data_IF_028655173554
#
_entry.id   IF_028655173554
#
_cell.length_a   1.000
_cell.length_b   1.000
_cell.length_c   1.000
_cell.angle_alpha   90.00
_cell.angle_beta   90.00
_cell.angle_gamma   90.00
#
_symmetry.space_group_name_H-M   'P 1'
#
loop_
_entity.id
_entity.type
_entity.pdbx_description
1 polymer ?
#
# COMPACT_ATOMS: atom_id res chain seq x y z
N UNK A 1 -20.14 -28.59 4.26
CA UNK A 1 -19.00 -28.38 4.41
C UNK A 1 -18.90 -27.41 5.88
N UNK A 2 -20.28 -26.76 6.34
CA UNK A 2 -20.14 -26.91 7.38
C UNK A 2 -20.04 -27.42 8.77
N UNK A 3 -20.05 -28.42 8.36
CA UNK A 3 -20.03 -29.25 9.95
C UNK A 3 -18.27 -30.48 9.36
N UNK A 4 -17.65 -29.98 8.60
CA UNK A 4 -16.64 -31.08 7.96
C UNK A 4 -15.60 -30.51 8.94
N UNK A 5 -14.66 -31.50 9.21
CA UNK A 5 -13.44 -31.11 10.50
C UNK A 5 -12.68 -30.37 9.59
N UNK A 6 -11.81 -29.25 10.61
CA UNK A 6 -10.76 -28.33 10.27
C UNK A 6 -9.83 -28.90 9.74
N UNK A 7 -9.22 -30.10 10.07
CA UNK A 7 -8.10 -30.89 9.36
C UNK A 7 -8.44 -31.40 8.14
N UNK A 8 -9.41 -31.90 7.74
CA UNK A 8 -9.66 -31.66 6.32
C UNK A 8 -9.92 -30.78 5.20
N UNK A 9 -10.98 -29.98 5.85
CA UNK A 9 -10.94 -28.38 5.34
C UNK A 9 -9.23 -27.92 4.68
N UNK A 10 -8.21 -28.06 5.92
CA UNK A 10 -7.12 -27.82 5.82
C UNK A 10 -6.22 -29.14 4.25
N UNK A 11 -6.70 -29.78 4.59
CA UNK A 11 -6.10 -30.95 3.78
C UNK A 11 -6.81 -30.46 2.51
N UNK A 12 -7.66 -30.00 2.12
CA UNK A 12 -8.37 -29.64 0.83
C UNK A 12 -7.79 -28.75 0.69
N UNK A 13 -7.64 -27.41 0.97
CA UNK A 13 -7.46 -25.89 0.34
C UNK A 13 -5.72 -25.92 0.15
N UNK A 14 -5.63 -26.88 1.41
CA UNK A 14 -4.01 -27.18 0.58
C UNK A 14 -3.57 -27.64 -0.81
N UNK A 15 -4.34 -28.29 -0.69
CA UNK A 15 -4.22 -28.93 -2.71
C UNK A 15 -4.65 -27.97 -3.52
N UNK A 16 -5.40 -26.77 -3.23
CA UNK A 16 -5.54 -25.30 -4.45
C UNK A 16 -4.18 -24.57 -4.57
N UNK A 17 -4.64 -23.65 -5.56
CA UNK A 17 -3.46 -22.62 -5.43
C UNK A 17 -3.48 -21.34 -4.90
N UNK A 18 -2.83 -20.93 -4.65
CA UNK A 18 -2.80 -19.70 -3.48
C UNK A 18 -4.26 -18.50 -4.48
N UNK A 19 -3.95 -18.52 -5.15
CA UNK A 19 -5.06 -17.24 -5.71
C UNK A 19 -6.73 -18.01 -5.92
N UNK A 20 -6.25 -19.19 -5.68
CA UNK A 20 -8.12 -19.72 -5.22
C UNK A 20 -8.49 -19.88 -3.91
N UNK A 21 -7.53 -19.85 -2.88
CA UNK A 21 -7.55 -20.10 -1.46
C UNK A 21 -8.00 -18.00 -1.03
N UNK A 22 -7.71 -17.68 -2.16
CA UNK A 22 -7.80 -15.92 -1.60
C UNK A 22 -9.31 -15.57 -1.83
N UNK A 23 -10.02 -16.74 -2.93
CA UNK A 23 -11.08 -16.38 -2.91
C UNK A 23 -12.21 -17.14 -2.32
N UNK A 24 -11.53 -18.77 -1.86
CA UNK A 24 -12.31 -19.06 -0.76
C UNK A 24 -12.37 -18.45 0.63
N UNK A 25 -11.64 -17.46 0.73
CA UNK A 25 -11.52 -16.35 2.05
C UNK A 25 -12.83 -16.06 2.56
N UNK A 26 -13.96 -15.58 1.02
CA UNK A 26 -14.66 -14.37 1.04
C UNK A 26 -16.06 -15.49 1.69
N UNK A 27 -16.07 -16.65 1.53
CA UNK A 27 -17.14 -17.68 1.70
C UNK A 27 -17.59 -17.72 3.14
N UNK A 28 -16.78 -17.58 3.99
CA UNK A 28 -17.50 -17.64 5.32
C UNK A 28 -16.19 -17.61 6.34
N UNK A 29 -16.25 -16.63 7.54
CA UNK A 29 -15.48 -16.35 8.57
C UNK A 29 -14.32 -17.46 8.85
N UNK A 30 -15.02 -18.77 9.15
CA UNK A 30 -14.31 -20.37 9.44
C UNK A 30 -13.09 -20.54 7.93
N UNK A 31 -13.89 -20.26 7.34
CA UNK A 31 -12.66 -20.47 6.04
C UNK A 31 -11.61 -19.32 6.18
N UNK A 32 -11.89 -18.67 6.24
CA UNK A 32 -10.80 -17.28 6.12
C UNK A 32 -9.57 -17.63 7.18
N UNK A 33 -10.18 -18.13 8.17
CA UNK A 33 -9.32 -18.21 9.65
C UNK A 33 -7.85 -19.70 9.04
N UNK A 34 -9.01 -20.98 8.63
CA UNK A 34 -8.15 -21.59 8.19
C UNK A 34 -7.12 -21.74 7.05
N UNK A 35 -7.70 -20.93 5.84
CA UNK A 35 -6.74 -20.41 5.03
C UNK A 35 -5.71 -19.34 5.13
N UNK A 36 -5.74 -18.83 6.31
CA UNK A 36 -4.85 -17.97 6.75
C UNK A 36 -3.60 -18.51 7.53
N UNK A 37 -3.63 -19.45 8.45
CA UNK A 37 -3.11 -20.39 8.69
C UNK A 37 -2.55 -21.43 7.62
N UNK A 38 -2.98 -21.54 6.61
CA UNK A 38 -2.27 -22.05 5.45
C UNK A 38 -1.63 -21.06 4.66
N UNK A 39 -1.92 -19.80 3.77
CA UNK A 39 -0.90 -19.11 3.55
C UNK A 39 -0.34 -18.18 4.35
N UNK A 40 0.06 -18.40 5.75
CA UNK A 40 1.39 -18.47 6.51
C UNK A 40 2.26 -19.44 6.30
N UNK A 41 1.87 -20.72 5.77
CA UNK A 41 3.02 -21.30 5.53
C UNK A 41 3.99 -21.53 4.90
N UNK A 42 5.38 -21.09 5.21
CA UNK A 42 6.02 -20.79 3.28
C UNK A 42 6.66 -22.05 2.71
N UNK A 43 6.52 -23.50 2.96
CA UNK A 43 6.63 -24.69 2.50
C UNK A 43 5.75 -24.78 1.24
N UNK A 44 4.59 -24.01 1.46
CA UNK A 44 3.05 -24.62 0.90
C UNK A 44 3.65 -23.46 -1.14
N UNK A 45 3.91 -22.06 -0.42
CA UNK A 45 4.44 -21.05 -1.29
C UNK A 45 5.66 -21.59 -1.91
N UNK A 46 6.51 -22.10 -1.04
CA UNK A 46 7.82 -22.37 -1.93
C UNK A 46 7.48 -24.29 -2.87
N UNK A 47 6.68 -25.19 -2.17
CA UNK A 47 5.91 -25.80 -3.72
C UNK A 47 5.77 -25.47 -5.00
N UNK A 48 4.21 -24.27 -4.60
CA UNK A 48 3.50 -23.93 -5.97
C UNK A 48 4.87 -23.11 -6.49
N UNK A 49 5.53 -22.05 -5.92
CA UNK A 49 6.99 -21.60 -6.81
C UNK A 49 7.78 -22.75 -7.45
N UNK A 50 7.93 -23.58 -7.14
CA UNK A 50 8.83 -24.76 -7.80
C UNK A 50 8.27 -25.26 -8.91
N UNK A 51 7.17 -25.44 -8.82
CA UNK A 51 6.11 -26.63 -9.81
C UNK A 51 6.02 -25.25 -10.73
N UNK A 52 5.49 -24.14 -10.72
CA UNK A 52 5.39 -23.40 -11.61
C UNK A 52 6.15 -22.39 -12.26
N UNK A 53 7.38 -22.28 -11.50
CA UNK A 53 8.25 -20.87 -11.57
C UNK A 53 9.57 -21.64 -12.07
N UNK A 54 9.80 -22.81 -12.65
CA UNK A 54 11.02 -23.70 -12.56
C UNK A 54 11.76 -23.03 -12.74
N UNK A 55 12.06 -22.44 -13.96
CA UNK A 55 13.12 -21.59 -15.09
C UNK A 55 13.77 -20.45 -13.59
N UNK A 56 12.79 -19.57 -13.13
CA UNK A 56 12.86 -18.30 -12.62
C UNK A 56 13.73 -18.23 -11.56
N UNK A 57 12.93 -19.24 -10.24
CA UNK A 57 13.66 -19.49 -9.12
C UNK A 57 15.32 -19.02 -8.70
N UNK A 58 15.60 -20.20 -9.72
CA UNK A 58 17.56 -20.55 -9.70
C UNK A 58 18.33 -19.29 -9.99
N UNK A 59 17.98 -18.36 -10.71
CA UNK A 59 18.53 -17.11 -11.58
C UNK A 59 19.22 -16.07 -10.67
N UNK A 60 18.25 -15.88 -9.49
CA UNK A 60 19.21 -14.94 -8.43
C UNK A 60 17.89 -15.03 -7.07
N UNK A 61 17.63 -16.10 -6.02
CA UNK A 61 16.88 -15.53 -5.20
C UNK A 61 17.81 -13.63 -4.60
N UNK A 62 16.80 -13.46 -4.82
CA UNK A 62 16.64 -11.81 -4.42
C UNK A 62 16.84 -12.47 -2.95
N UNK A 63 18.01 -12.15 -2.40
CA UNK A 63 17.98 -12.26 -0.89
C UNK A 63 17.00 -11.60 -0.48
N UNK A 64 16.40 -11.71 0.69
CA UNK A 64 14.89 -10.84 1.58
C UNK A 64 14.13 -11.42 1.12
N UNK A 65 13.82 -11.56 0.08
CA UNK A 65 12.05 -12.03 0.13
C UNK A 65 11.36 -13.30 0.64
N UNK A 66 10.37 -13.37 1.55
CA UNK A 66 9.73 -14.71 2.17
C UNK A 66 9.19 -15.36 0.58
N UNK A 67 8.65 -16.98 1.10
CA UNK A 67 8.28 -17.40 -0.66
C UNK A 67 6.74 -16.68 -0.46
N UNK A 68 5.71 -16.58 0.35
CA UNK A 68 4.30 -15.70 -0.37
C UNK A 68 4.94 -14.74 -1.35
N UNK A 69 5.52 -13.94 -0.65
CA UNK A 69 6.07 -12.43 -1.21
C UNK A 69 6.89 -12.84 -2.97
N UNK A 70 7.53 -13.68 -3.09
CA UNK A 70 8.28 -13.68 -4.49
C UNK A 70 7.16 -14.88 -5.24
N UNK A 71 6.56 -15.46 -4.67
CA UNK A 71 5.19 -16.45 -5.51
C UNK A 71 4.25 -15.07 -6.21
N UNK A 72 3.85 -14.16 -5.65
CA UNK A 72 3.33 -12.79 -5.65
C UNK A 72 3.84 -12.43 -6.88
N UNK A 73 5.05 -11.85 -6.56
CA UNK A 73 6.31 -11.42 -7.76
C UNK A 73 6.09 -11.77 -9.00
N UNK A 74 6.70 -12.99 -8.77
CA UNK A 74 6.58 -13.74 -10.12
C UNK A 74 5.25 -14.09 -11.18
N UNK A 75 4.35 -13.74 -10.52
CA UNK A 75 2.91 -13.79 -10.88
C UNK A 75 2.28 -12.87 -11.52
N UNK A 76 2.93 -11.85 -10.52
CA UNK A 76 2.94 -10.13 -11.39
C UNK A 76 3.62 -10.29 -13.00
N UNK A 77 4.83 -10.49 -12.67
CA UNK A 77 6.03 -10.70 -13.83
C UNK A 77 5.51 -10.69 -15.26
N UNK A 78 4.42 -11.78 -14.79
CA UNK A 78 3.77 -11.97 -16.55
C UNK A 78 2.65 -11.41 -16.54
N UNK A 79 2.13 -10.21 -16.09
CA UNK A 79 1.40 -9.39 -16.31
C UNK A 79 2.47 -7.96 -16.70
N UNK A 80 3.58 -8.11 -16.56
CA UNK A 80 4.13 -6.32 -16.78
C UNK A 80 4.37 -6.52 -17.96
N UNK A 81 4.33 -7.53 -19.10
CA UNK A 81 4.19 -7.50 -20.79
C UNK A 81 2.69 -6.37 -20.57
N UNK A 82 1.73 -6.49 -19.82
CA UNK A 82 0.61 -5.51 -20.37
C UNK A 82 0.55 -4.35 -19.69
N UNK A 83 1.22 -4.20 -18.67
CA UNK A 83 1.33 -3.19 -17.51
C UNK A 83 1.56 -1.67 -18.83
N UNK A 84 0.43 -0.66 -18.84
CA UNK A 84 0.99 0.36 -19.18
C UNK A 84 1.41 1.56 -18.67
N UNK A 85 2.31 2.31 -18.65
CA UNK A 85 2.95 3.23 -17.58
C UNK A 85 1.90 4.37 -18.06
N UNK A 86 0.45 4.84 -17.15
CA UNK A 86 -0.03 5.86 -16.82
C UNK A 86 0.88 6.95 -16.16
N UNK A 87 1.39 8.09 -16.50
CA UNK A 87 1.70 9.20 -15.70
C UNK A 87 0.59 10.42 -16.01
N UNK A 88 0.06 9.71 -14.80
CA UNK A 88 -0.72 11.36 -14.20
C UNK A 88 0.18 11.95 -13.32
N UNK A 89 0.45 13.11 -13.94
CA UNK A 89 1.15 14.60 -13.40
C UNK A 89 0.25 14.88 -11.94
N UNK A 90 -0.32 14.29 -11.78
CA UNK A 90 -1.38 14.57 -10.01
C UNK A 90 -0.57 14.27 -9.17
N UNK A 91 0.10 15.15 -8.54
CA UNK A 91 0.53 15.03 -6.89
C UNK A 91 -1.00 14.53 -6.02
N UNK A 92 -0.61 13.21 -6.22
CA UNK A 92 -2.24 12.92 -5.27
C UNK A 92 -1.42 12.46 -4.09
N UNK A 93 -1.68 13.03 -3.13
CA UNK A 93 -0.96 12.45 -2.14
C UNK A 93 -1.82 10.92 -1.34
N UNK A 94 -0.02 10.02 -1.33
CA UNK A 94 -0.74 8.61 -1.01
C UNK A 94 -1.24 8.73 0.68
N UNK A 95 -1.69 9.93 1.03
CA UNK A 95 -3.03 9.41 2.58
C UNK A 95 -3.59 10.53 2.46
N UNK A 96 -5.03 10.18 2.84
CA UNK A 96 -5.87 11.02 2.55
C UNK A 96 -5.71 12.35 3.60
N UNK A 97 -4.85 12.07 4.41
CA UNK A 97 -4.65 13.47 5.41
C UNK A 97 -3.96 13.97 4.96
N UNK A 98 -3.14 13.67 3.87
CA UNK A 98 -1.90 15.06 3.24
C UNK A 98 -2.99 15.48 2.15
N UNK A 99 -3.79 15.12 1.83
CA UNK A 99 -4.68 15.64 0.82
C UNK A 99 -4.88 17.10 0.64
N UNK A 100 -4.28 17.99 -0.10
CA UNK A 100 -4.19 19.49 -0.38
C UNK A 100 -5.92 19.81 -0.54
N UNK A 101 -6.30 20.15 0.29
CA UNK A 101 -7.19 21.56 0.23
C UNK A 101 -7.61 22.59 -0.50
N UNK A 102 -6.01 23.34 -0.42
CA UNK A 102 -5.66 24.88 -0.51
C UNK A 102 -4.72 25.53 -0.01
N UNK A 103 -3.56 26.19 -0.64
CA UNK A 103 -3.04 27.20 -0.34
C UNK A 103 -2.81 28.35 -0.39
N UNK A 104 -1.86 28.83 0.27
CA UNK A 104 -1.56 30.55 0.90
C UNK A 104 -0.68 30.95 0.71
N UNK A 105 0.04 31.56 0.14
CA UNK A 105 1.07 32.10 -0.73
C UNK A 105 1.57 33.35 0.30
N UNK A 106 2.28 32.98 1.55
CA UNK A 106 2.76 33.84 2.76
C UNK A 106 3.73 34.95 1.69
N UNK A 107 3.91 36.48 2.69
CA UNK A 107 5.04 37.30 2.11
C UNK A 107 6.13 37.09 2.51
N UNK A 108 6.18 36.47 2.70
CA UNK A 108 7.39 35.59 3.06
C UNK A 108 8.16 34.84 2.59
N UNK A 109 7.79 34.24 1.33
CA UNK A 109 8.56 33.39 0.73
C UNK A 109 7.94 31.73 0.65
N UNK A 110 7.33 31.48 1.74
CA UNK A 110 6.61 30.76 2.18
C UNK A 110 5.24 30.27 1.73
N UNK A 111 5.18 29.40 1.56
CA UNK A 111 3.51 28.54 1.36
C UNK A 111 3.04 27.60 2.20
N UNK A 112 1.72 28.20 2.94
CA UNK A 112 0.94 27.71 3.82
C UNK A 112 -0.24 26.64 3.37
N UNK A 113 0.06 25.05 3.09
CA UNK A 113 -0.60 24.21 2.58
C UNK A 113 -1.34 23.58 3.73
N UNK A 114 -3.26 24.02 3.00
CA UNK A 114 -3.90 23.24 3.78
C UNK A 114 -4.52 22.19 3.73
N UNK A 115 -4.01 21.11 4.66
CA UNK A 115 -4.55 20.12 4.66
C UNK A 115 -5.69 19.40 5.66
N UNK A 116 -6.28 18.64 5.18
CA UNK A 116 -7.88 18.29 5.99
C UNK A 116 -7.62 18.67 7.66
N UNK A 117 -6.18 18.41 8.07
CA UNK A 117 -6.72 18.30 9.66
C UNK A 117 -5.14 19.36 10.10
N UNK A 118 -4.46 19.68 9.33
CA UNK A 118 -3.39 20.66 9.58
C UNK A 118 -2.62 21.16 8.75
N UNK A 119 -1.82 22.51 8.83
CA UNK A 119 -1.13 23.48 8.37
C UNK A 119 0.15 23.27 8.19
N UNK A 120 0.73 23.15 6.40
CA UNK A 120 1.78 22.77 6.73
C UNK A 120 2.56 23.84 5.57
N UNK A 121 3.83 24.10 6.18
CA UNK A 121 4.54 25.21 6.17
C UNK A 121 5.61 24.96 5.11
N UNK A 122 6.00 25.42 3.78
CA UNK A 122 7.30 24.87 2.98
C UNK A 122 7.84 26.76 2.32
N UNK A 123 8.84 26.20 2.28
CA UNK A 123 9.87 27.63 1.82
C UNK A 123 10.00 27.28 0.38
N UNK A 124 9.75 28.31 -0.47
CA UNK A 124 9.66 28.26 -2.34
C UNK A 124 11.03 27.90 -2.76
N UNK A 125 12.12 28.52 -2.38
CA UNK A 125 13.07 28.47 -2.82
C UNK A 125 13.61 27.03 -1.82
N UNK A 126 13.91 26.07 -1.16
CA UNK A 126 14.29 25.01 -0.94
C UNK A 126 13.62 23.97 -0.76
N UNK A 127 12.04 24.34 -1.17
CA UNK A 127 10.70 23.50 -1.50
C UNK A 127 11.12 22.41 -0.21
N UNK A 128 11.61 22.60 0.88
CA UNK A 128 11.50 21.99 2.56
C UNK A 128 10.63 22.49 3.00
N UNK A 129 9.87 21.50 4.31
CA UNK A 129 9.07 22.07 5.07
C UNK A 129 9.65 23.54 6.23
N UNK A 130 9.33 24.05 6.25
CA UNK A 130 9.58 25.32 7.30
C UNK A 130 9.09 24.97 8.25
N UNK A 131 10.29 24.96 8.64
CA UNK A 131 10.64 24.27 10.82
C UNK A 131 10.49 25.35 11.45
N UNK A 132 10.82 26.56 11.47
CA UNK A 132 11.15 27.86 11.75
C UNK A 132 9.78 28.23 12.24
N UNK A 133 9.04 28.14 13.38
CA UNK A 133 7.59 28.53 13.81
C UNK A 133 8.36 30.33 14.00
N UNK A 134 8.25 31.39 12.93
CA UNK A 134 8.07 32.35 12.93
C UNK A 134 6.50 32.55 13.22
N UNK A 135 5.70 33.31 14.83
CA UNK A 135 4.66 33.13 14.78
C UNK A 135 4.08 34.40 13.72
N UNK A 136 2.92 33.86 12.81
CA UNK A 136 2.30 34.82 11.98
C UNK A 136 1.31 35.57 12.84
N UNK A 137 2.22 36.90 12.80
CA UNK A 137 1.35 38.12 13.35
C UNK A 137 0.47 38.33 12.46
N UNK A 138 -0.57 38.03 12.56
CA UNK A 138 -1.96 38.36 11.93
C UNK A 138 -1.91 40.08 12.38
N UNK A 139 -1.47 40.95 11.90
CA UNK A 139 -2.50 42.25 11.91
C UNK A 139 -3.80 42.37 11.58
N UNK A 140 -4.38 41.43 12.16
CA UNK A 140 -6.01 42.03 12.24
C UNK A 140 -6.19 42.78 11.77
N UNK A 141 -6.59 43.70 10.43
CA UNK A 141 -7.28 44.80 10.01
C UNK A 141 -8.83 44.94 10.66
N UNK A 142 -8.41 45.65 11.90
CA UNK A 142 -9.79 46.01 12.35
C UNK A 142 -9.82 47.23 11.80
N UNK A 143 -9.80 47.58 10.33
CA UNK A 143 -10.66 48.86 9.82
C UNK A 143 -11.82 49.50 10.76
N UNK A 144 -11.69 50.53 11.60
CA UNK A 144 -13.02 51.44 12.30
C UNK A 144 -13.56 51.55 11.09
N UNK A 145 -15.06 51.36 11.61
CA UNK A 145 -15.87 51.81 10.96
C UNK A 145 -15.93 53.21 11.92
N UNK A 146 -16.12 54.63 11.21
CA UNK A 146 -16.87 55.42 11.69
C UNK A 146 -18.24 55.55 11.77
#
# INVERSE_FOLDING_TARGET
>A
MENCPSDLLIKIFSSFNPKELTNFRKVCRRWDLLIENILEKEDLWRTHCLKEFKDVYQKQRLSGLTWPKLYRSLHLWAKLLHATETQEDFAVTSCYKNEIIGFQLLRSGVIGVHQRFSIVYYNLKTLKKATDREPILEKSRLQKKR
#
